data_IF_165046019090
#
_entry.id   IF_165046019090
#
_cell.length_a   1.000
_cell.length_b   1.000
_cell.length_c   1.000
_cell.angle_alpha   90.00
_cell.angle_beta   90.00
_cell.angle_gamma   90.00
#
_symmetry.space_group_name_H-M   'P 1'
#
loop_
_entity.id
_entity.type
_entity.pdbx_description
1 polymer ?
#
# COMPACT_ATOMS: atom_id res chain seq x y z
N UNK A 1 2.24 3.39 -9.60
CA UNK A 1 2.33 3.22 -8.38
C UNK A 1 1.04 3.96 -8.07
N UNK A 2 0.59 5.61 -8.12
CA UNK A 2 -0.70 5.93 -7.95
C UNK A 2 -2.10 4.73 -8.32
N UNK A 3 -2.39 4.40 -9.83
CA UNK A 3 -2.82 3.74 -10.04
C UNK A 3 -3.35 2.31 -9.49
N UNK A 4 -1.82 1.68 -9.03
CA UNK A 4 -2.07 0.48 -8.64
C UNK A 4 -2.09 0.86 -6.93
N UNK A 5 -2.12 1.29 -6.30
CA UNK A 5 -2.10 1.83 -5.10
C UNK A 5 -3.70 2.18 -4.85
N UNK A 6 -4.13 2.66 -5.85
CA UNK A 6 -6.14 3.18 -5.64
C UNK A 6 -6.95 1.84 -5.96
N UNK A 7 -6.02 1.02 -6.84
CA UNK A 7 -7.07 -0.12 -6.70
C UNK A 7 -6.81 -1.25 -6.28
N UNK A 8 -5.38 -1.32 -5.31
CA UNK A 8 -5.25 -1.88 -3.80
C UNK A 8 -6.08 -1.13 -2.73
N UNK A 9 -6.37 -0.24 -2.41
CA UNK A 9 -7.07 0.32 -1.11
C UNK A 9 -8.33 0.62 -1.38
N UNK A 10 -9.44 0.74 -2.77
CA UNK A 10 -10.45 1.19 -3.19
C UNK A 10 -11.67 -0.34 -2.91
N UNK A 11 -12.47 -0.15 -2.39
CA UNK A 11 -13.64 -1.03 -2.01
C UNK A 11 -14.44 -1.29 -3.18
N UNK A 12 -14.07 -2.33 -3.99
CA UNK A 12 -14.62 -2.89 -5.19
C UNK A 12 -15.91 -3.65 -4.47
N UNK A 13 -16.86 -3.82 -5.42
CA UNK A 13 -18.05 -5.33 -5.29
C UNK A 13 -17.79 -6.37 -5.21
N UNK A 14 -16.59 -6.77 -5.17
CA UNK A 14 -16.01 -7.99 -5.32
C UNK A 14 -15.51 -8.30 -4.29
N UNK A 15 -14.40 -7.27 -3.95
CA UNK A 15 -13.31 -7.26 -3.24
C UNK A 15 -12.92 -6.26 -1.84
N UNK A 16 -12.98 -6.42 -1.04
CA UNK A 16 -12.84 -5.81 0.20
C UNK A 16 -10.72 -4.65 -0.03
N UNK A 17 -11.00 -3.60 -0.13
CA UNK A 17 -9.73 -2.89 0.47
C UNK A 17 -8.87 -3.74 1.18
N UNK A 18 -7.36 -3.76 0.41
CA UNK A 18 -6.42 -4.42 1.49
C UNK A 18 -6.07 -3.60 2.35
N UNK A 19 -5.82 -3.93 3.52
CA UNK A 19 -5.00 -3.07 4.22
C UNK A 19 -3.68 -2.41 3.65
N UNK A 20 -4.09 -1.49 4.67
CA UNK A 20 -2.65 -0.35 4.12
C UNK A 20 -1.55 -0.99 4.38
N UNK A 21 -1.24 -1.48 4.80
CA UNK A 21 -0.04 -2.80 5.59
C UNK A 21 0.12 -3.74 4.29
N UNK A 22 -0.79 -4.75 3.61
CA UNK A 22 -1.19 -5.59 2.79
C UNK A 22 -0.44 -4.73 1.63
N UNK A 23 -0.78 -3.80 0.93
CA UNK A 23 -0.58 -2.59 -0.07
C UNK A 23 0.75 -2.32 -0.31
N UNK A 24 1.26 -1.65 1.33
CA UNK A 24 2.96 -1.36 1.16
C UNK A 24 3.72 -2.74 1.39
N UNK A 25 3.32 -3.51 1.51
CA UNK A 25 4.09 -4.70 1.28
C UNK A 25 3.81 -5.43 -0.12
N UNK A 26 2.89 -5.34 -0.86
CA UNK A 26 3.05 -5.45 -2.25
C UNK A 26 4.24 -4.81 -3.04
N UNK A 27 3.83 -3.39 -2.15
CA UNK A 27 4.78 -1.99 -3.32
C UNK A 27 6.07 -2.85 -2.82
N UNK A 28 6.35 -2.70 -2.03
CA UNK A 28 8.01 -3.47 -1.33
C UNK A 28 8.12 -4.48 -2.30
N UNK A 29 7.45 -5.73 -2.14
CA UNK A 29 7.78 -6.78 -3.48
C UNK A 29 7.91 -6.67 -5.04
N UNK A 30 6.95 -5.70 -5.19
CA UNK A 30 7.23 -5.00 -6.24
C UNK A 30 8.46 -4.06 -6.99
N UNK A 31 9.26 -3.54 -5.68
CA UNK A 31 9.78 -2.43 -5.89
C UNK A 31 11.34 -3.10 -6.91
N UNK A 32 11.62 -2.79 -8.02
CA UNK A 32 12.87 -3.12 -9.02
C UNK A 32 12.36 -4.08 -10.08
N UNK A 33 10.89 -4.30 -10.08
CA UNK A 33 10.58 -4.82 -11.06
C UNK A 33 9.50 -4.01 -11.84
N UNK A 34 7.91 -4.05 -10.81
CA UNK A 34 6.82 -3.50 -11.23
C UNK A 34 6.97 -1.68 -11.05
N UNK A 35 8.04 -1.80 -9.81
CA UNK A 35 8.10 -0.11 -9.69
C UNK A 35 9.30 0.15 -9.78
N UNK A 36 8.94 1.40 -9.92
CA UNK A 36 10.79 2.04 -9.36
C UNK A 36 11.57 1.71 -8.35
N UNK A 37 12.34 1.11 -7.84
CA UNK A 37 12.91 0.94 -6.75
C UNK A 37 13.57 1.96 -5.72
N UNK A 38 13.52 3.59 -6.65
CA UNK A 38 13.77 4.46 -5.81
C UNK A 38 12.18 5.11 -4.97
N UNK A 39 11.29 5.40 -6.00
CA UNK A 39 10.17 6.37 -5.54
C UNK A 39 9.17 4.85 -4.67
N UNK A 40 9.21 3.38 -5.14
CA UNK A 40 8.73 2.50 -4.00
C UNK A 40 9.35 2.69 -2.23
N UNK A 41 10.65 2.34 -2.25
CA UNK A 41 11.49 3.12 -0.97
C UNK A 41 10.65 4.60 -0.63
N UNK A 42 10.78 5.56 -1.37
CA UNK A 42 10.77 7.00 -0.98
C UNK A 42 9.43 6.83 -0.48
N UNK A 43 8.59 6.54 -1.09
CA UNK A 43 7.11 5.84 -0.45
C UNK A 43 6.50 5.50 0.50
N UNK A 44 7.26 4.30 1.23
CA UNK A 44 7.36 2.99 1.72
C UNK A 44 7.78 4.17 3.14
N UNK A 45 8.58 5.02 2.92
CA UNK A 45 9.59 6.15 4.19
C UNK A 45 8.32 7.28 4.12
N UNK A 46 7.30 7.70 3.59
CA UNK A 46 6.38 8.71 4.01
C UNK A 46 5.20 7.90 4.42
N UNK A 47 4.86 6.37 4.66
CA UNK A 47 3.89 5.77 5.27
C UNK A 47 4.49 4.75 6.19
N UNK A 48 4.77 5.35 7.33
CA UNK A 48 6.00 4.52 8.34
C UNK A 48 5.18 3.89 8.88
N UNK A 49 5.20 2.40 9.09
CA UNK A 49 4.99 1.30 10.08
C UNK A 49 3.58 1.62 11.30
N UNK A 50 4.62 2.68 11.83
CA UNK A 50 4.15 3.34 13.40
C UNK A 50 3.05 4.71 13.19
N UNK A 51 2.71 5.01 12.16
CA UNK A 51 1.55 6.15 11.54
C UNK A 51 0.64 5.40 11.43
N UNK A 52 0.09 4.40 12.00
CA UNK A 52 -1.29 3.35 11.28
C UNK A 52 -1.81 4.65 12.38
N UNK A 53 -3.44 5.36 12.44
CA UNK A 53 -4.29 5.44 13.32
C UNK A 53 -4.80 3.85 13.61
N UNK A 54 -4.92 3.40 14.87
CA UNK A 54 -5.39 2.12 15.62
C UNK A 54 -6.93 2.66 14.64
N UNK A 55 -7.10 1.79 13.75
CA UNK A 55 -8.62 1.30 13.02
C UNK A 55 -9.21 0.46 13.75
N UNK A 56 -9.66 0.59 15.07
CA UNK A 56 -10.23 -0.23 15.60
C UNK A 56 -11.54 -0.43 14.86
N UNK A 57 -11.81 -1.76 14.52
CA UNK A 57 -12.69 -2.42 13.46
C UNK A 57 -12.94 -3.12 14.34
N UNK A 58 -14.12 -2.46 15.72
CA UNK A 58 -15.02 -3.19 16.57
C UNK A 58 -16.25 -3.67 15.54
#
# INVERSE_FOLDING_TARGET
MADSFDAMTSDRPYRRALPLKAALEQIRQGAGTQFDPQLAFTWLELYPPDLQPQVDTG
#
